data_IF_907969109004
#
_entry.id   IF_907969109004
#
_cell.length_a   1.000
_cell.length_b   1.000
_cell.length_c   1.000
_cell.angle_alpha   90.00
_cell.angle_beta   90.00
_cell.angle_gamma   90.00
#
_symmetry.space_group_name_H-M   'P 1'
#
loop_
_entity.id
_entity.type
_entity.pdbx_description
1 polymer ?
#
# COMPACT_ATOMS: atom_id res chain seq x y z
N UNK A 1 -2.41 -4.44 9.56
CA UNK A 1 -1.15 -3.97 8.64
C UNK A 1 0.02 -4.29 8.68
N UNK A 2 1.06 -4.78 9.97
CA UNK A 2 2.15 -5.85 9.81
C UNK A 2 1.71 -7.07 8.88
N UNK A 3 0.91 -7.75 8.88
CA UNK A 3 1.00 -8.73 8.44
C UNK A 3 0.66 -8.76 6.48
N UNK A 4 0.15 -7.37 6.14
CA UNK A 4 0.25 -7.18 4.80
C UNK A 4 1.47 -6.56 4.29
N UNK A 5 2.33 -5.73 4.96
CA UNK A 5 3.46 -5.36 4.73
C UNK A 5 4.42 -7.03 4.92
N UNK A 6 4.27 -7.91 5.94
CA UNK A 6 5.19 -8.99 5.67
C UNK A 6 5.17 -9.79 4.19
N UNK A 7 3.89 -9.90 3.95
CA UNK A 7 3.34 -10.34 3.17
C UNK A 7 4.36 -9.70 1.34
N UNK A 8 3.97 -8.43 1.71
CA UNK A 8 4.36 -7.26 0.09
C UNK A 8 5.82 -7.76 0.28
N UNK A 9 6.50 -7.93 1.39
CA UNK A 9 8.42 -8.22 1.46
C UNK A 9 8.74 -9.46 0.89
N UNK A 10 7.87 -10.00 1.26
CA UNK A 10 7.69 -11.76 0.79
C UNK A 10 8.06 -11.95 -0.38
N UNK A 11 7.04 -11.26 -1.46
CA UNK A 11 6.47 -11.46 -2.50
C UNK A 11 7.64 -10.63 -3.63
N UNK A 12 8.24 -9.46 -2.99
CA UNK A 12 9.23 -9.22 -3.62
C UNK A 12 10.90 -10.33 -3.94
N UNK A 13 10.67 -11.06 -2.76
CA UNK A 13 11.80 -11.81 -2.83
C UNK A 13 12.09 -12.48 -4.17
N UNK A 14 13.09 -12.73 -4.97
CA UNK A 14 13.23 -13.47 -6.44
C UNK A 14 13.07 -15.02 -6.11
N UNK A 15 13.45 -15.56 -4.54
CA UNK A 15 13.55 -17.19 -4.46
C UNK A 15 11.96 -17.62 -3.84
N UNK A 16 10.58 -16.98 -3.36
CA UNK A 16 9.45 -16.87 -3.20
C UNK A 16 8.81 -17.46 -4.22
N UNK A 17 8.94 -17.81 -5.53
CA UNK A 17 7.97 -18.22 -6.43
C UNK A 17 8.10 -20.03 -6.52
N UNK A 18 7.08 -20.54 -5.47
CA UNK A 18 7.22 -21.85 -5.65
C UNK A 18 6.08 -22.21 -5.82
N UNK A 19 5.11 -22.98 -6.56
CA UNK A 19 3.91 -23.80 -6.37
C UNK A 19 2.36 -23.11 -6.17
N UNK A 20 2.11 -22.90 -7.44
CA UNK A 20 0.85 -22.66 -8.21
C UNK A 20 0.80 -22.51 -9.72
N UNK A 21 1.07 -23.54 -10.55
CA UNK A 21 0.78 -24.03 -12.01
C UNK A 21 -0.12 -25.01 -12.16
N UNK A 22 -1.02 -24.86 -12.07
CA UNK A 22 -2.35 -25.10 -13.05
C UNK A 22 -2.11 -25.53 -14.05
N UNK A 23 -1.64 -26.94 -15.01
CA UNK A 23 -1.63 -27.02 -16.33
C UNK A 23 -2.96 -26.74 -16.84
N UNK A 24 -2.73 -25.21 -17.93
CA UNK A 24 -3.53 -26.02 -19.26
C UNK A 24 -3.09 -25.96 -20.67
N UNK A 25 -2.79 -26.72 -21.19
CA UNK A 25 -2.69 -27.01 -22.70
C UNK A 25 -3.42 -26.30 -23.63
N UNK A 26 -3.67 -26.13 -24.31
CA UNK A 26 -3.95 -25.93 -25.69
C UNK A 26 -2.72 -25.09 -26.81
N UNK A 27 -2.70 -26.26 -27.93
CA UNK A 27 -2.48 -26.00 -28.89
C UNK A 27 -2.45 -25.26 -30.14
N UNK A 28 -1.94 -24.59 -31.05
CA UNK A 28 -1.66 -23.85 -32.10
C UNK A 28 -0.57 -22.79 -32.50
N UNK A 29 0.08 -22.84 -33.56
CA UNK A 29 1.12 -22.56 -34.21
C UNK A 29 1.38 -21.07 -34.66
N UNK A 30 2.45 -21.25 -35.08
CA UNK A 30 3.10 -20.02 -36.21
C UNK A 30 3.26 -18.61 -36.25
N UNK A 31 2.59 -17.55 -35.61
CA UNK A 31 2.71 -16.01 -35.07
C UNK A 31 3.42 -15.90 -33.70
N UNK A 32 3.50 -16.95 -32.91
CA UNK A 32 3.14 -16.69 -31.45
C UNK A 32 4.87 -16.89 -31.32
N UNK A 33 5.98 -17.34 -32.04
CA UNK A 33 7.74 -17.03 -31.87
C UNK A 33 7.78 -16.01 -31.64
N UNK A 34 7.76 -15.30 -32.38
CA UNK A 34 7.80 -13.63 -32.49
C UNK A 34 7.70 -12.93 -31.46
N UNK A 35 6.44 -12.99 -31.14
CA UNK A 35 5.73 -12.10 -29.76
C UNK A 35 6.49 -12.82 -28.76
N UNK A 36 6.63 -14.41 -28.75
CA UNK A 36 7.47 -15.50 -27.77
C UNK A 36 8.52 -14.58 -27.17
N UNK A 37 9.60 -14.38 -28.50
CA UNK A 37 10.85 -13.83 -28.55
C UNK A 37 11.14 -12.13 -27.94
N UNK A 38 9.99 -11.73 -28.00
CA UNK A 38 10.01 -10.26 -27.47
C UNK A 38 9.58 -10.19 -26.14
N UNK A 39 8.42 -11.17 -25.64
CA UNK A 39 8.23 -11.14 -24.35
C UNK A 39 9.47 -11.59 -23.36
N UNK A 40 10.16 -12.85 -24.21
CA UNK A 40 11.79 -13.19 -23.52
C UNK A 40 12.78 -12.02 -23.36
N UNK A 41 12.74 -11.33 -24.02
CA UNK A 41 13.87 -10.31 -24.39
C UNK A 41 13.42 -9.28 -22.91
N UNK A 42 12.22 -8.66 -22.90
CA UNK A 42 11.59 -7.94 -21.85
C UNK A 42 11.70 -8.55 -20.44
N UNK A 43 11.53 -9.37 -20.47
CA UNK A 43 11.39 -10.92 -18.80
C UNK A 43 12.93 -11.04 -18.44
N UNK A 44 13.97 -11.10 -19.52
CA UNK A 44 15.38 -10.69 -19.09
C UNK A 44 16.11 -9.93 -19.07
N UNK A 45 15.14 -8.58 -19.31
CA UNK A 45 16.08 -7.09 -19.24
C UNK A 45 15.59 -7.35 -17.81
N UNK A 46 13.80 -7.32 -17.45
CA UNK A 46 13.72 -7.07 -16.29
C UNK A 46 14.14 -8.18 -15.44
N UNK A 47 14.71 -9.43 -15.25
CA UNK A 47 15.35 -9.98 -14.63
C UNK A 47 17.04 -9.77 -14.36
N UNK A 48 17.86 -9.08 -15.56
CA UNK A 48 18.76 -8.57 -14.92
C UNK A 48 18.50 -7.45 -14.26
N UNK A 49 17.81 -6.25 -13.77
CA UNK A 49 17.50 -5.27 -13.30
C UNK A 49 17.51 -5.45 -11.86
N UNK A 50 16.56 -6.73 -11.84
CA UNK A 50 15.96 -7.44 -10.33
C UNK A 50 17.23 -7.78 -9.39
N UNK A 51 18.12 -8.20 -10.20
CA UNK A 51 19.56 -8.79 -9.46
C UNK A 51 20.46 -8.01 -8.70
N UNK A 52 20.22 -6.76 -8.37
CA UNK A 52 20.70 -5.30 -7.59
C UNK A 52 19.45 -5.27 -6.00
N UNK A 53 18.46 -5.74 -6.31
CA UNK A 53 17.95 -5.72 -5.18
C UNK A 53 18.46 -6.65 -3.79
N UNK A 54 18.96 -5.61 -2.53
CA UNK A 54 19.30 -5.85 -1.80
C UNK A 54 18.00 -6.62 -0.68
N UNK A 55 18.66 -8.05 -0.62
CA UNK A 55 17.68 -8.97 0.36
C UNK A 55 17.23 -8.48 1.55
N UNK A 56 16.39 -8.31 1.70
CA UNK A 56 15.86 -8.34 3.16
C UNK A 56 15.80 -9.43 3.73
N UNK A 57 16.66 -9.66 4.88
CA UNK A 57 16.42 -10.55 5.83
C UNK A 57 14.58 -9.93 6.72
N UNK A 58 13.83 -11.06 7.28
CA UNK A 58 12.69 -10.52 8.07
C UNK A 58 12.65 -11.41 9.22
N UNK A 59 12.64 -10.54 10.20
CA UNK A 59 12.57 -11.11 12.06
C UNK A 59 11.14 -10.72 12.57
N UNK A 60 10.33 -11.68 12.59
CA UNK A 60 9.37 -11.19 13.07
C UNK A 60 8.94 -11.41 14.50
N UNK A 61 8.04 -10.94 15.18
CA UNK A 61 7.75 -11.25 16.38
C UNK A 61 5.97 -10.41 16.36
N UNK A 62 5.24 -11.90 17.01
CA UNK A 62 3.65 -10.94 16.98
C UNK A 62 3.04 -11.95 18.41
N UNK A 63 1.86 -11.71 18.98
CA UNK A 63 1.19 -11.55 20.42
C UNK A 63 0.91 -13.29 19.93
N UNK A 64 0.35 -13.50 19.37
CA UNK A 64 -0.23 -15.24 18.20
C UNK A 64 -0.33 -15.37 17.34
N UNK A 65 0.43 -14.93 16.55
CA UNK A 65 0.48 -15.06 14.94
C UNK A 65 2.02 -15.89 14.48
N UNK A 66 2.74 -16.05 15.58
CA UNK A 66 3.93 -16.06 14.90
C UNK A 66 4.43 -17.84 14.05
N UNK A 67 3.78 -18.72 14.66
CA UNK A 67 3.64 -19.53 13.78
C UNK A 67 2.52 -19.69 12.17
N UNK A 68 1.58 -19.18 12.56
CA UNK A 68 0.76 -18.40 11.19
C UNK A 68 1.91 -17.40 10.19
N UNK A 69 2.73 -16.56 10.97
CA UNK A 69 3.74 -15.86 10.24
C UNK A 69 4.77 -16.86 9.85
N UNK A 70 5.29 -18.03 10.22
CA UNK A 70 6.44 -18.81 10.08
C UNK A 70 6.27 -19.68 8.89
N UNK A 71 4.73 -20.32 8.99
CA UNK A 71 4.25 -20.92 7.71
C UNK A 71 4.00 -20.37 6.24
N UNK A 72 3.25 -19.04 6.54
CA UNK A 72 2.61 -18.79 5.24
C UNK A 72 3.63 -17.90 4.67
N UNK A 73 4.92 -17.52 5.90
CA UNK A 73 5.97 -16.52 4.77
C UNK A 73 7.64 -16.75 5.08
N UNK A 74 7.58 -17.91 5.85
CA UNK A 74 9.10 -18.10 6.02
C UNK A 74 9.88 -17.30 6.55
N UNK A 75 9.45 -16.43 7.16
CA UNK A 75 9.81 -15.72 8.21
C UNK A 75 10.61 -16.76 9.85
N UNK A 76 11.80 -15.04 9.40
CA UNK A 76 12.53 -15.68 10.91
C UNK A 76 11.15 -15.61 12.42
N UNK A 77 11.22 -15.90 13.49
CA UNK A 77 10.54 -15.19 14.28
C UNK A 77 11.16 -15.23 15.57
N UNK A 78 11.15 -14.03 16.31
CA UNK A 78 12.42 -13.78 17.57
C UNK A 78 11.39 -14.11 18.65
N UNK A 79 12.03 -14.54 19.73
CA UNK A 79 11.41 -14.76 20.73
C UNK A 79 10.48 -13.76 21.83
N UNK A 80 10.92 -12.97 21.61
CA UNK A 80 10.21 -11.96 22.18
C UNK A 80 10.73 -10.13 21.36
N UNK A 81 9.93 -8.99 21.87
CA UNK A 81 10.53 -7.85 20.99
C UNK A 81 12.12 -6.91 21.52
N UNK A 82 12.07 -7.81 22.58
CA UNK A 82 13.96 -7.15 22.81
C UNK A 82 14.84 -8.05 21.89
N UNK A 83 14.65 -8.96 21.76
CA UNK A 83 15.35 -10.27 20.91
C UNK A 83 15.34 -9.92 19.17
N UNK A 84 14.35 -9.55 19.33
CA UNK A 84 14.40 -8.54 17.93
C UNK A 84 14.92 -8.03 17.46
N UNK A 85 14.34 -6.66 18.59
CA UNK A 85 15.18 -5.15 18.68
C UNK A 85 16.84 -5.06 18.31
N UNK A 86 17.52 -6.44 19.28
CA UNK A 86 18.59 -6.44 19.46
C UNK A 86 19.57 -6.89 18.12
N UNK A 87 18.71 -7.59 17.13
CA UNK A 87 19.74 -8.10 15.89
C UNK A 87 18.97 -7.69 14.42
N UNK A 88 17.64 -6.77 14.54
CA UNK A 88 17.48 -5.84 13.48
C UNK A 88 18.43 -4.54 13.15
N UNK A 89 18.74 -4.47 12.16
CA UNK A 89 18.70 -3.04 11.95
C UNK A 89 17.56 -1.76 11.91
N UNK A 90 16.53 -2.65 10.88
CA UNK A 90 15.43 -1.56 11.27
C UNK A 90 14.39 -2.23 11.59
N UNK A 91 13.42 -1.01 12.70
CA UNK A 91 12.68 -2.39 13.45
C UNK A 91 11.52 -1.33 12.71
N UNK A 92 10.23 -2.07 12.71
CA UNK A 92 8.76 -1.67 12.20
C UNK A 92 7.91 -2.06 13.14
N UNK A 93 7.20 -0.92 13.97
CA UNK A 93 6.14 -1.05 14.55
C UNK A 93 4.97 -0.82 13.31
N UNK A 94 4.66 -2.03 13.74
CA UNK A 94 3.29 -2.85 13.07
C UNK A 94 2.05 -2.74 14.04
N UNK A 95 2.50 -2.85 15.22
CA UNK A 95 1.17 -2.81 15.91
C UNK A 95 -0.11 -2.16 16.33
N UNK A 96 -1.14 -2.39 17.09
CA UNK A 96 -2.17 -1.47 17.53
C UNK A 96 -1.46 -0.35 18.08
N UNK A 97 -1.74 0.87 18.04
CA UNK A 97 -1.33 2.35 18.45
C UNK A 97 -1.64 2.43 19.93
N UNK A 98 -2.36 1.61 20.55
CA UNK A 98 -2.69 1.68 22.07
C UNK A 98 -1.29 0.85 22.75
N UNK A 99 -0.34 -0.31 22.00
CA UNK A 99 0.52 -0.77 22.19
C UNK A 99 2.13 -0.41 22.06
N UNK A 100 1.93 1.57 21.14
CA UNK A 100 3.28 1.81 20.55
C UNK A 100 3.74 1.80 21.39
N UNK A 101 3.43 2.34 22.36
CA UNK A 101 4.53 3.29 23.94
C UNK A 101 5.41 2.32 24.60
N UNK A 102 4.27 1.13 25.18
CA UNK A 102 5.35 0.10 26.04
C UNK A 102 5.88 -0.50 25.38
N UNK A 103 5.61 -0.96 23.92
CA UNK A 103 6.63 -1.79 23.05
C UNK A 103 7.98 -0.85 22.79
N UNK A 104 7.77 0.16 22.73
CA UNK A 104 8.77 1.38 22.00
C UNK A 104 9.40 1.94 23.61
N UNK A 105 9.31 2.08 24.86
CA UNK A 105 9.88 1.50 26.06
C UNK A 105 10.92 0.72 26.15
N UNK A 106 9.94 -0.56 25.94
CA UNK A 106 10.75 -2.42 26.33
C UNK A 106 12.52 -1.86 25.49
N UNK A 107 11.91 -1.33 23.99
CA UNK A 107 12.45 -1.84 22.76
C UNK A 107 13.82 -0.84 23.22
N UNK A 108 13.60 0.46 23.37
CA UNK A 108 14.38 1.66 23.38
C UNK A 108 15.91 1.77 23.70
N UNK A 109 16.36 0.85 24.89
CA UNK A 109 17.89 0.84 25.06
C UNK A 109 18.80 -0.16 23.97
N UNK A 110 17.74 -0.59 22.84
CA UNK A 110 18.69 -1.69 22.24
C UNK A 110 18.34 -0.82 20.60
N UNK A 111 17.83 0.67 20.25
CA UNK A 111 17.47 1.07 19.31
C UNK A 111 18.76 1.95 18.69
N UNK A 112 19.53 2.48 19.50
CA UNK A 112 20.69 3.23 19.12
C UNK A 112 21.51 3.07 17.88
N UNK A 113 21.98 4.06 16.77
CA UNK A 113 22.10 3.60 15.60
C UNK A 113 21.22 2.84 14.84
N UNK A 114 20.39 2.68 14.97
CA UNK A 114 19.03 1.79 13.91
C UNK A 114 18.04 2.62 13.57
N UNK A 115 17.25 2.35 12.50
CA UNK A 115 16.18 2.68 11.86
C UNK A 115 15.01 2.19 12.86
N UNK A 116 14.01 3.16 13.17
CA UNK A 116 12.44 2.79 13.95
C UNK A 116 11.53 3.53 12.78
N UNK A 117 10.82 2.95 12.45
CA UNK A 117 9.71 3.08 11.23
C UNK A 117 8.27 2.85 11.94
N UNK A 118 7.81 4.11 12.04
CA UNK A 118 6.37 4.00 12.82
C UNK A 118 5.35 3.68 11.28
N UNK A 119 4.21 3.21 11.86
CA UNK A 119 3.38 2.82 11.23
C UNK A 119 2.01 3.10 11.70
N UNK A 120 1.73 3.43 12.72
CA UNK A 120 0.62 3.51 13.36
C UNK A 120 -0.21 5.29 13.01
N UNK A 121 -1.36 5.65 12.73
CA UNK A 121 -2.20 6.91 12.79
C UNK A 121 -1.76 7.51 14.20
N UNK A 122 -1.90 8.63 14.70
CA UNK A 122 -2.01 9.68 15.52
C UNK A 122 -0.83 9.30 17.10
N UNK A 123 0.67 8.56 16.01
CA UNK A 123 1.58 8.48 17.23
C UNK A 123 2.98 9.22 15.80
N UNK A 124 2.97 10.60 16.55
CA UNK A 124 4.29 10.93 15.61
C UNK A 124 5.55 11.11 16.45
N UNK A 125 6.39 11.72 15.62
CA UNK A 125 7.82 11.42 15.52
C UNK A 125 8.30 11.77 16.42
N UNK A 126 7.85 13.04 16.91
CA UNK A 126 8.24 13.88 18.33
C UNK A 126 8.25 12.84 19.52
N UNK A 127 7.03 12.29 19.51
CA UNK A 127 6.23 11.35 20.90
C UNK A 127 7.13 9.90 20.69
N UNK A 128 7.93 10.02 19.32
CA UNK A 128 9.01 8.53 19.67
C UNK A 128 10.11 8.81 20.00
N UNK A 129 10.48 10.21 19.50
CA UNK A 129 11.82 10.56 20.11
C UNK A 129 11.88 10.48 21.45
N UNK A 130 11.04 11.36 22.25
CA UNK A 130 10.77 11.36 23.56
C UNK A 130 10.77 10.50 24.22
N UNK A 131 10.13 8.97 23.68
CA UNK A 131 10.73 7.85 24.30
C UNK A 131 12.28 6.53 24.06
N UNK A 132 11.83 6.53 22.75
CA UNK A 132 13.08 6.03 21.84
C UNK A 132 14.70 6.69 22.59
N UNK A 133 14.78 7.90 22.82
CA UNK A 133 15.83 9.09 22.71
C UNK A 133 16.36 9.45 21.41
N UNK A 134 17.96 9.94 21.50
CA UNK A 134 19.05 10.60 20.86
C UNK A 134 19.45 8.98 20.12
N UNK A 135 20.20 9.33 18.88
CA UNK A 135 20.59 8.17 18.17
C UNK A 135 20.00 7.06 17.11
N UNK A 136 18.42 6.97 17.35
CA UNK A 136 17.66 6.54 17.07
C UNK A 136 17.59 7.17 15.62
N UNK A 137 16.97 6.59 14.28
CA UNK A 137 17.01 7.26 13.45
C UNK A 137 15.47 6.65 12.89
N UNK A 138 14.54 7.97 13.29
CA UNK A 138 12.73 8.20 13.14
C UNK A 138 12.26 8.12 11.76
N UNK A 139 11.63 7.47 11.28
CA UNK A 139 10.87 7.40 9.87
C UNK A 139 9.17 7.03 10.55
N UNK A 140 8.25 8.08 9.87
CA UNK A 140 7.06 7.66 9.84
C UNK A 140 6.56 7.22 8.64
N UNK A 141 5.93 6.17 8.37
CA UNK A 141 5.39 5.75 7.06
C UNK A 141 3.82 5.64 7.22
N UNK A 142 2.85 5.86 6.38
CA UNK A 142 1.08 5.31 6.36
C UNK A 142 0.75 5.37 5.09
N UNK A 143 0.90 3.38 5.33
CA UNK A 143 0.74 2.48 4.29
C UNK A 143 -1.66 2.23 4.10
N UNK A 144 -2.10 1.94 3.13
CA UNK A 144 -3.17 1.41 3.36
C UNK A 144 -3.33 0.02 3.15
N UNK A 145 -4.53 -0.30 3.16
CA UNK A 145 -4.65 -1.80 2.89
C UNK A 145 -4.26 -2.47 1.84
N UNK A 146 -3.99 -1.63 -0.05
CA UNK A 146 -3.39 -2.25 -0.67
C UNK A 146 -2.11 -2.49 -0.45
N UNK A 147 -1.55 -2.11 0.48
CA UNK A 147 -0.10 -3.05 0.91
C UNK A 147 -0.20 -4.36 1.16
N UNK A 148 -1.18 -4.85 0.91
CA UNK A 148 -1.46 -6.66 0.79
C UNK A 148 -0.72 -7.01 -0.37
N UNK A 149 -1.38 -6.52 -1.77
CA UNK A 149 -0.83 -6.72 -3.11
C UNK A 149 0.08 -6.10 -3.73
N UNK A 150 0.77 -4.71 -2.48
CA UNK A 150 1.93 -3.95 -3.10
C UNK A 150 1.95 -2.77 -4.09
N UNK A 151 0.15 -2.55 -3.61
CA UNK A 151 -0.24 -1.25 -4.28
C UNK A 151 -0.65 -0.32 -3.38
N UNK A 152 0.08 0.16 -2.64
CA UNK A 152 -0.20 0.70 -1.37
C UNK A 152 -0.29 2.61 -2.04
N UNK A 153 -1.08 3.39 -1.62
CA UNK A 153 -0.29 4.79 -1.57
C UNK A 153 0.17 5.29 -0.13
N UNK A 154 1.46 5.26 0.07
CA UNK A 154 2.00 5.59 1.59
C UNK A 154 2.76 6.63 1.46
N UNK A 155 2.33 7.59 2.62
CA UNK A 155 2.91 8.77 3.33
C UNK A 155 4.18 8.60 4.12
N UNK A 156 5.21 8.70 3.49
CA UNK A 156 6.61 9.01 4.13
C UNK A 156 7.51 10.06 4.42
N UNK A 157 7.72 10.46 5.96
CA UNK A 157 8.34 10.75 6.26
C UNK A 157 9.42 10.87 7.42
N UNK A 158 10.68 11.76 7.22
CA UNK A 158 11.80 11.59 8.30
C UNK A 158 12.12 12.35 9.49
N UNK A 159 12.65 11.67 10.17
CA UNK A 159 13.35 12.92 11.44
C UNK A 159 14.12 13.50 11.23
N UNK A 160 14.76 14.29 11.87
CA UNK A 160 16.34 15.04 11.82
C UNK A 160 17.35 13.88 11.48
N UNK A 161 18.43 14.28 10.73
CA UNK A 161 19.30 13.85 10.97
C UNK A 161 19.52 12.27 10.46
N UNK A 162 19.00 11.97 9.46
CA UNK A 162 18.76 10.97 8.88
C UNK A 162 19.58 11.13 7.59
N UNK A 163 20.69 10.24 7.10
CA UNK A 163 22.01 9.68 6.16
C UNK A 163 20.62 9.87 5.12
N UNK A 164 21.42 10.20 4.20
CA UNK A 164 20.55 9.50 2.86
C UNK A 164 21.22 8.25 2.24
N UNK A 165 21.88 7.33 2.67
CA UNK A 165 21.73 6.15 2.70
C UNK A 165 20.91 5.34 3.97
N UNK A 166 20.42 6.19 4.70
CA UNK A 166 19.28 5.24 5.54
C UNK A 166 17.82 5.48 5.35
N UNK A 167 17.59 6.81 4.84
CA UNK A 167 16.78 7.33 3.99
C UNK A 167 16.15 6.30 2.52
N UNK A 168 17.12 5.92 2.07
CA UNK A 168 17.52 4.54 0.98
C UNK A 168 16.86 3.55 1.39
N UNK A 169 17.17 3.06 2.13
CA UNK A 169 16.96 2.06 3.02
C UNK A 169 15.88 1.53 3.18
N UNK A 170 14.62 2.64 3.95
CA UNK A 170 13.63 2.82 4.05
C UNK A 170 12.60 2.93 2.97
N UNK A 171 12.94 3.90 1.56
CA UNK A 171 12.27 3.91 0.59
C UNK A 171 12.05 2.51 -0.17
N UNK A 172 13.22 1.98 0.36
CA UNK A 172 13.32 0.68 -0.40
C UNK A 172 12.59 -0.88 0.32
N UNK A 173 12.25 -0.45 1.52
CA UNK A 173 11.48 -1.52 2.51
C UNK A 173 10.01 -1.00 2.02
N UNK A 174 9.60 0.50 1.86
CA UNK A 174 8.31 0.75 1.70
C UNK A 174 8.22 0.98 0.17
N UNK A 175 9.22 0.75 -1.05
CA UNK A 175 8.79 0.77 -2.11
C UNK A 175 8.09 -1.15 -2.60
N UNK A 176 8.28 -1.65 -1.61
CA UNK A 176 7.74 -3.26 -1.83
C UNK A 176 6.30 -3.06 -1.47
N UNK A 177 5.78 -2.15 -0.52
CA UNK A 177 4.19 -2.11 -0.60
C UNK A 177 2.98 -1.55 -1.58
N UNK A 178 3.81 -0.72 -2.53
CA UNK A 178 3.71 0.46 -3.08
C UNK A 178 4.24 1.64 -3.56
N UNK A 179 3.48 2.52 -3.52
CA UNK A 179 4.33 4.25 -4.47
C UNK A 179 4.28 5.14 -3.02
N UNK A 180 5.57 5.63 -3.41
CA UNK A 180 6.13 6.57 -1.75
C UNK A 180 5.72 7.79 -2.51
N UNK A 181 5.04 8.93 -1.68
CA UNK A 181 4.48 10.13 -1.32
C UNK A 181 5.64 10.79 -0.01
N UNK A 182 6.32 11.61 0.11
CA UNK A 182 7.35 11.88 0.89
C UNK A 182 6.44 13.40 0.87
N UNK A 183 6.18 13.38 2.35
CA UNK A 183 5.20 14.55 2.64
C UNK A 183 5.89 15.37 4.25
N UNK A 184 5.80 16.24 4.62
CA UNK A 184 5.83 17.27 6.21
C UNK A 184 4.82 16.13 6.73
N UNK A 185 5.23 15.88 7.97
CA UNK A 185 4.72 15.25 8.96
C UNK A 185 3.14 16.00 9.28
N UNK A 186 2.83 16.97 9.00
CA UNK A 186 1.68 17.95 9.14
C UNK A 186 0.96 17.73 8.28
N UNK A 187 1.21 16.58 6.91
CA UNK A 187 0.32 16.51 5.84
C UNK A 187 -0.27 15.15 6.11
N UNK A 188 0.03 14.21 7.66
CA UNK A 188 -0.23 12.92 7.62
C UNK A 188 -2.01 12.84 7.70
N UNK A 189 -2.56 13.58 8.24
CA UNK A 189 -3.66 13.81 8.30
C UNK A 189 -4.92 13.88 7.29
N UNK A 190 -4.19 15.03 6.42
CA UNK A 190 -5.06 14.72 5.23
C UNK A 190 -4.17 13.47 4.56
N UNK A 191 -3.40 13.51 4.44
CA UNK A 191 -3.41 12.12 3.20
C UNK A 191 -4.17 10.70 3.92
N UNK A 192 -4.53 10.66 5.07
CA UNK A 192 -5.11 9.66 5.90
C UNK A 192 -6.43 9.79 4.92
N UNK A 193 -7.14 10.99 4.99
CA UNK A 193 -8.40 11.50 4.43
C UNK A 193 -8.25 10.57 3.12
N UNK A 194 -7.53 10.98 2.09
CA UNK A 194 -7.52 10.75 0.89
C UNK A 194 -6.77 9.85 -0.12
N UNK A 195 -5.83 9.02 1.54
CA UNK A 195 -5.19 7.89 0.61
C UNK A 195 -5.49 6.71 1.40
N UNK A 196 -5.76 7.13 3.39
CA UNK A 196 -5.29 5.97 3.68
C UNK A 196 -6.99 5.07 3.77
N UNK A 197 -7.89 6.36 3.85
CA UNK A 197 -9.68 5.89 4.17
C UNK A 197 -10.43 5.36 2.45
N UNK A 198 -9.20 6.03 1.93
CA UNK A 198 -10.23 6.14 0.39
C UNK A 198 -10.38 4.61 -0.13
N UNK A 199 -9.80 3.95 -0.07
CA UNK A 199 -9.98 2.01 0.06
C UNK A 199 -11.63 1.60 0.54
N UNK A 200 -11.58 2.24 1.65
CA UNK A 200 -13.42 1.79 1.59
C UNK A 200 -14.72 2.91 1.28
N UNK A 201 -14.33 3.96 1.02
CA UNK A 201 -14.70 4.97 -0.11
C UNK A 201 -14.94 4.52 -1.40
N UNK A 202 -14.02 4.16 -2.43
CA UNK A 202 -14.17 3.50 -3.41
C UNK A 202 -15.03 1.86 -2.89
N UNK A 203 -15.10 1.48 -2.11
CA UNK A 203 -15.98 0.16 -2.15
C UNK A 203 -17.13 0.57 -1.80
N UNK A 204 -17.70 1.24 -1.41
CA UNK A 204 -18.89 1.93 -1.38
C UNK A 204 -19.72 2.36 -2.76
N UNK A 205 -18.37 3.01 -3.04
CA UNK A 205 -18.90 3.60 -4.65
C UNK A 205 -18.82 2.23 -5.82
N UNK A 206 -18.13 1.34 -5.29
CA UNK A 206 -17.46 -0.05 -6.83
C UNK A 206 -19.19 -0.85 -6.36
N UNK A 207 -19.49 -0.82 -4.63
CA UNK A 207 -21.20 -1.79 -4.84
C UNK A 207 -22.23 -1.01 -5.12
N UNK A 208 -22.07 0.10 -4.88
CA UNK A 208 -23.28 1.20 -5.59
C UNK A 208 -23.48 0.81 -6.95
N UNK A 209 -22.57 1.21 -7.64
CA UNK A 209 -21.94 1.05 -9.28
C UNK A 209 -23.10 -0.20 -9.34
N UNK A 210 -22.04 -0.99 -8.81
CA UNK A 210 -22.88 -2.80 -9.19
C UNK A 210 -24.44 -2.97 -8.80
N UNK A 211 -24.50 -2.30 -7.45
CA UNK A 211 -26.03 -2.39 -7.27
C UNK A 211 -27.28 -2.12 -8.82
N UNK A 212 -26.48 -0.60 -9.29
CA UNK A 212 -27.13 -0.06 -10.42
C UNK A 212 -27.03 -1.34 -11.85
N UNK A 213 -25.84 -1.78 -11.43
CA UNK A 213 -25.67 -2.88 -12.55
C UNK A 213 -26.65 -3.85 -12.74
N UNK A 214 -26.82 -4.29 -11.53
CA UNK A 214 -28.13 -5.85 -11.31
C UNK A 214 -29.44 -5.20 -11.49
N UNK A 215 -29.88 -4.00 -11.16
CA UNK A 215 -31.20 -3.52 -11.28
C UNK A 215 -31.39 -3.35 -13.00
N UNK A 216 -29.86 -3.03 -13.94
CA UNK A 216 -30.43 -3.22 -15.33
C UNK A 216 -29.93 -4.77 -16.09
N UNK A 217 -30.32 -5.72 -14.85
CA UNK A 217 -30.15 -7.12 -15.63
C UNK A 217 -28.82 -7.63 -15.55
N UNK A 218 -28.43 -7.02 -15.18
CA UNK A 218 -26.68 -7.81 -14.74
C UNK A 218 -26.49 -8.77 -14.13
N UNK A 219 -25.86 -9.63 -13.94
CA UNK A 219 -25.09 -10.55 -12.92
C UNK A 219 -24.41 -9.84 -11.72
N UNK A 220 -24.55 -10.30 -10.78
CA UNK A 220 -23.83 -9.29 -9.46
C UNK A 220 -22.45 -9.42 -9.56
N UNK A 221 -21.68 -10.79 -10.16
CA UNK A 221 -20.07 -11.10 -9.82
C UNK A 221 -19.69 -10.06 -11.19
N UNK A 222 -20.55 -10.15 -12.58
CA UNK A 222 -19.82 -9.55 -13.62
C UNK A 222 -19.75 -8.35 -13.30
N UNK A 223 -21.22 -7.29 -12.71
CA UNK A 223 -21.38 -6.15 -11.92
C UNK A 223 -20.02 -5.74 -11.70
N UNK A 224 -19.54 -6.49 -10.43
CA UNK A 224 -18.04 -6.05 -9.53
C UNK A 224 -16.98 -6.00 -10.40
N UNK A 225 -16.87 -7.51 -11.55
CA UNK A 225 -15.70 -7.34 -11.56
C UNK A 225 -16.03 -6.33 -12.88
N UNK A 226 -16.70 -5.68 -13.32
CA UNK A 226 -16.40 -4.86 -14.51
C UNK A 226 -16.48 -3.25 -13.64
N UNK A 227 -16.57 -2.90 -13.07
CA UNK A 227 -16.79 -1.95 -11.87
C UNK A 227 -15.30 -1.65 -11.39
N UNK A 228 -15.08 -2.99 -10.75
CA UNK A 228 -13.40 -2.89 -10.28
C UNK A 228 -12.58 -2.50 -11.64
N UNK A 229 -12.64 -3.11 -12.75
CA UNK A 229 -11.84 -2.72 -13.80
C UNK A 229 -12.17 -1.42 -14.12
N UNK A 230 -13.19 -1.23 -14.37
CA UNK A 230 -13.58 0.26 -14.95
C UNK A 230 -12.73 1.38 -14.07
N UNK A 231 -12.61 1.30 -12.77
CA UNK A 231 -12.01 2.02 -11.64
C UNK A 231 -10.82 1.89 -11.82
N UNK A 232 -10.47 1.06 -12.24
CA UNK A 232 -8.75 0.67 -12.24
C UNK A 232 -8.14 1.57 -13.33
N UNK A 233 -8.76 1.16 -14.53
CA UNK A 233 -8.75 1.56 -15.92
C UNK A 233 -8.22 3.60 -15.63
N UNK A 234 -9.65 3.94 -14.91
CA UNK A 234 -9.63 5.66 -14.98
C UNK A 234 -8.54 5.93 -13.84
N UNK A 235 -7.72 4.87 -12.74
CA UNK A 235 -6.91 5.81 -11.87
C UNK A 235 -5.84 5.84 -12.66
N UNK A 236 -5.41 3.95 -13.66
CA UNK A 236 -4.49 4.23 -14.53
C UNK A 236 -3.91 5.23 -15.74
N UNK A 237 -4.98 5.86 -16.21
CA UNK A 237 -5.49 6.70 -16.92
C UNK A 237 -4.64 8.15 -16.14
N UNK A 238 -5.54 8.60 -15.02
CA UNK A 238 -5.16 9.53 -14.46
C UNK A 238 -3.48 9.85 -13.77
N UNK A 239 -2.90 8.47 -13.44
CA UNK A 239 -1.48 8.53 -13.05
C UNK A 239 -0.59 8.65 -14.75
N UNK A 240 -1.34 7.95 -15.42
CA UNK A 240 -0.47 8.54 -16.95
C UNK A 240 -0.10 10.06 -17.39
N UNK A 241 -0.85 10.79 -16.52
CA UNK A 241 -1.03 12.37 -16.81
C UNK A 241 -1.60 12.74 -17.34
N UNK A 242 -3.54 12.30 -17.26
CA UNK A 242 -4.28 12.78 -17.94
C UNK A 242 -5.15 13.27 -16.78
N UNK A 243 -6.04 14.51 -17.07
CA UNK A 243 -6.57 15.35 -15.87
C UNK A 243 -7.83 14.88 -15.17
N UNK A 244 -8.17 14.66 -14.77
CA UNK A 244 -9.67 14.21 -14.22
C UNK A 244 -10.60 14.51 -14.60
N UNK A 245 -10.77 16.22 -15.11
CA UNK A 245 -11.67 17.12 -15.53
C UNK A 245 -11.83 17.00 -17.12
N UNK A 246 -10.54 16.62 -17.59
CA UNK A 246 -9.76 16.42 -19.17
C UNK A 246 -10.61 15.32 -19.60
N UNK A 247 -10.40 14.54 -18.97
CA UNK A 247 -10.65 12.90 -18.99
C UNK A 247 -12.50 13.00 -18.80
N UNK A 248 -12.95 12.99 -17.61
CA UNK A 248 -14.44 13.12 -17.80
C UNK A 248 -15.15 14.00 -18.71
N UNK A 249 -14.58 15.17 -19.32
CA UNK A 249 -15.15 15.62 -20.64
C UNK A 249 -14.69 15.07 -21.80
N UNK A 250 -13.96 13.84 -21.61
CA UNK A 250 -13.64 12.75 -23.07
C UNK A 250 -15.06 12.04 -23.41
N UNK A 251 -15.13 11.56 -22.02
CA UNK A 251 -15.83 10.47 -22.00
C UNK A 251 -17.44 11.02 -22.25
N UNK A 252 -17.55 12.59 -22.02
CA UNK A 252 -19.06 12.81 -22.11
C UNK A 252 -19.34 13.52 -23.44
N UNK A 253 -19.75 12.79 -24.16
CA UNK A 253 -19.99 13.13 -25.73
C UNK A 253 -21.39 13.64 -25.32
N UNK A 254 -21.94 14.70 -26.62
CA UNK A 254 -23.14 15.89 -26.56
C UNK A 254 -24.25 14.96 -26.52
N UNK A 255 -25.31 15.13 -25.51
CA UNK A 255 -26.77 14.43 -24.95
C UNK A 255 -26.71 12.88 -25.08
N UNK A 256 -25.06 12.20 -24.40
CA UNK A 256 -25.03 10.84 -24.35
C UNK A 256 -25.39 10.51 -22.96
N UNK A 257 -24.84 9.45 -22.64
CA UNK A 257 -25.87 8.71 -21.64
C UNK A 257 -24.77 9.32 -20.11
N UNK A 258 -23.85 9.03 -20.52
CA UNK A 258 -22.76 9.72 -19.39
C UNK A 258 -22.75 10.84 -18.97
N UNK A 259 -23.22 12.06 -19.80
CA UNK A 259 -23.84 13.22 -19.24
C UNK A 259 -24.83 13.47 -18.50
N UNK A 260 -25.84 12.69 -18.77
CA UNK A 260 -27.06 12.49 -17.72
C UNK A 260 -27.00 11.26 -16.66
N UNK A 261 -26.03 10.68 -16.47
CA UNK A 261 -25.69 10.01 -15.39
C UNK A 261 -24.94 11.23 -14.52
N UNK A 262 -24.05 12.00 -14.92
CA UNK A 262 -23.23 12.83 -14.52
C UNK A 262 -24.58 13.49 -13.69
N UNK A 263 -25.15 14.40 -14.55
CA UNK A 263 -26.07 15.35 -13.66
C UNK A 263 -27.15 14.91 -12.12
N UNK A 264 -27.33 13.35 -12.83
CA UNK A 264 -27.90 12.62 -11.77
C UNK A 264 -27.17 12.64 -10.29
N UNK A 265 -25.61 11.95 -10.49
CA UNK A 265 -24.93 12.31 -9.33
C UNK A 265 -24.87 14.04 -8.80
N UNK A 266 -24.47 15.00 -9.50
CA UNK A 266 -24.19 16.30 -9.19
C UNK A 266 -25.81 16.86 -7.98
N UNK A 267 -26.63 16.34 -9.11
CA UNK A 267 -28.05 16.49 -8.44
C UNK A 267 -28.22 15.67 -7.21
N UNK A 268 -27.49 14.57 -6.85
CA UNK A 268 -27.32 13.69 -5.75
C UNK A 268 -26.74 14.43 -5.01
N UNK A 269 -25.99 15.35 -5.11
CA UNK A 269 -24.61 16.17 -4.27
C UNK A 269 -23.49 15.03 -3.80
N UNK A 270 -23.31 14.33 -5.35
CA UNK A 270 -21.96 13.50 -5.05
C UNK A 270 -20.48 14.10 -4.39
N UNK A 271 -20.75 15.35 -5.51
CA UNK A 271 -19.19 15.89 -4.69
C UNK A 271 -18.81 16.76 -3.23
N UNK A 272 -20.44 17.23 -2.98
CA UNK A 272 -19.97 17.17 -1.35
C UNK A 272 -20.36 16.33 -0.50
N UNK A 273 -20.62 15.17 -0.84
CA UNK A 273 -21.07 14.02 0.11
C UNK A 273 -19.71 13.37 0.35
N UNK A 274 -18.84 13.27 -0.91
CA UNK A 274 -17.34 12.92 -0.56
C UNK A 274 -16.46 13.82 0.01
N UNK A 275 -16.19 15.17 -0.27
CA UNK A 275 -15.96 16.09 0.45
C UNK A 275 -16.01 16.41 1.78
N UNK A 276 -17.23 15.94 2.23
CA UNK A 276 -17.35 15.91 4.04
C UNK A 276 -16.78 14.67 4.39
N UNK A 277 -17.01 13.66 3.72
CA UNK A 277 -16.49 12.56 4.42
C UNK A 277 -15.39 12.34 4.44
N UNK A 278 -14.00 12.53 3.57
CA UNK A 278 -12.83 13.34 3.87
C UNK A 278 -12.32 14.11 4.51
N UNK A 279 -12.95 15.05 4.74
CA UNK A 279 -12.88 16.23 5.77
C UNK A 279 -13.41 15.86 7.45
N UNK A 280 -13.96 15.13 7.11
CA UNK A 280 -14.69 14.12 8.65
C UNK A 280 -13.29 13.04 9.14
N UNK A 281 -12.90 12.59 8.07
CA UNK A 281 -11.63 11.60 8.57
C UNK A 281 -10.79 12.34 8.81
N UNK A 282 -10.10 13.58 7.94
CA UNK A 282 -8.96 14.31 8.55
C UNK A 282 -8.86 14.98 9.88
N UNK A 283 -10.29 15.51 10.19
CA UNK A 283 -10.86 15.94 11.65
C UNK A 283 -10.49 14.96 12.39
N UNK A 284 -11.14 13.94 12.57
CA UNK A 284 -10.53 12.47 13.14
C UNK A 284 -9.38 12.51 13.32
N UNK A 285 -8.72 12.39 12.39
CA UNK A 285 -7.01 11.98 12.50
C UNK A 285 -6.16 13.09 12.95
N UNK A 286 -6.58 14.41 13.08
CA UNK A 286 -5.90 15.57 13.94
C UNK A 286 -6.19 14.89 15.30
N UNK A 287 -7.02 14.44 15.74
CA UNK A 287 -7.32 14.02 16.90
C UNK A 287 -8.67 14.95 17.66
#
# INVERSE_FOLDING_TARGET
MGGAMIEALWRAQPDGASSAEGERKSSGGSETQRAENLAQTDKNASRRECEKEAKFEILACARSKNETLRQRFGVKIAANETDLSREADAVVLATKPASYEAILRLIAPDLAGKILLLLAPGFGINRARQIAGEGVYIARAMPNIAACIGASATALCFDAGFSEAKKETVREIIAKIGKIYEIDETGFAAFTGIAGSLPAYACAFIEAAADAGVRGGLPRQLCYDAVAAAVEGTARLIQSGKHPAALKDEVCSPAGTTIEGLAALEKGGFRGALMDAITACIAKARG
#
